data_IF_109482573029
#
_entry.id   IF_109482573029
#
_cell.length_a   1.000
_cell.length_b   1.000
_cell.length_c   1.000
_cell.angle_alpha   90.00
_cell.angle_beta   90.00
_cell.angle_gamma   90.00
#
_symmetry.space_group_name_H-M   'P 1'
#
loop_
_entity.id
_entity.type
_entity.pdbx_description
1 polymer ?
#
# COMPACT_ATOMS: atom_id res chain seq x y z
N UNK A 1 14.08 -16.50 3.09
CA UNK A 1 12.51 -16.03 3.93
C UNK A 1 11.44 -15.77 3.45
N UNK A 2 10.54 -16.53 2.79
CA UNK A 2 9.32 -16.22 2.22
C UNK A 2 8.30 -17.05 2.90
N UNK A 3 8.53 -17.42 3.81
CA UNK A 3 7.75 -18.93 4.60
C UNK A 3 6.57 -18.11 5.54
N UNK A 4 6.92 -17.06 5.92
CA UNK A 4 6.57 -16.56 7.57
C UNK A 4 5.43 -15.81 6.90
N UNK A 5 5.78 -14.83 6.14
CA UNK A 5 4.56 -13.99 5.77
C UNK A 5 3.43 -14.15 5.11
N UNK A 6 3.50 -15.07 3.95
CA UNK A 6 2.75 -15.85 3.19
C UNK A 6 1.43 -17.04 3.99
N UNK A 7 2.23 -17.33 4.75
CA UNK A 7 1.16 -17.84 5.77
C UNK A 7 0.50 -17.12 6.58
N UNK A 8 0.85 -16.38 6.77
CA UNK A 8 -0.05 -15.13 7.42
C UNK A 8 -1.35 -14.86 6.72
N UNK A 9 -0.70 -14.58 5.59
CA UNK A 9 -2.46 -14.75 4.43
C UNK A 9 -3.25 -15.82 4.51
N UNK A 10 -3.16 -16.92 5.13
CA UNK A 10 -3.91 -17.47 5.13
C UNK A 10 -4.90 -17.84 6.91
N UNK A 11 -4.77 -17.03 7.63
CA UNK A 11 -5.21 -16.73 8.61
C UNK A 11 -6.68 -16.15 8.42
N UNK A 12 -7.65 -16.82 9.20
CA UNK A 12 -8.83 -16.35 8.69
C UNK A 12 -9.00 -14.76 9.03
N UNK A 13 -8.49 -13.83 10.16
CA UNK A 13 -8.40 -12.62 9.98
C UNK A 13 -7.94 -11.68 8.93
N UNK A 14 -6.69 -12.54 8.41
CA UNK A 14 -6.77 -11.92 6.86
C UNK A 14 -7.25 -12.02 5.59
N UNK A 15 -7.87 -13.07 5.87
CA UNK A 15 -8.99 -13.87 4.83
C UNK A 15 -10.23 -12.81 4.79
N UNK A 16 -10.73 -12.42 6.42
CA UNK A 16 -11.90 -11.63 6.29
C UNK A 16 -11.48 -10.11 6.19
N UNK A 17 -10.12 -9.36 6.15
CA UNK A 17 -9.93 -8.33 5.87
C UNK A 17 -10.07 -7.74 4.71
N UNK A 18 -8.87 -8.75 4.03
CA UNK A 18 -9.10 -9.62 2.75
C UNK A 18 -10.40 -9.20 1.87
N UNK A 19 -11.36 -10.21 2.09
CA UNK A 19 -13.00 -9.91 1.51
C UNK A 19 -13.39 -8.65 1.72
N UNK A 20 -13.23 -7.81 3.32
CA UNK A 20 -14.15 -6.68 3.62
C UNK A 20 -13.27 -5.51 2.23
N UNK A 21 -11.84 -5.39 2.06
CA UNK A 21 -11.32 -4.71 1.02
C UNK A 21 -12.26 -4.82 -0.61
N UNK A 22 -11.72 -6.16 -0.54
CA UNK A 22 -12.73 -6.11 -2.09
C UNK A 22 -13.67 -5.96 -2.02
N UNK A 23 -14.58 -6.33 -1.33
CA UNK A 23 -16.01 -5.52 -1.11
C UNK A 23 -16.00 -4.26 -1.18
N UNK A 24 -15.24 -3.50 -0.56
CA UNK A 24 -14.97 -2.06 -0.62
C UNK A 24 -15.07 -1.75 -1.87
N UNK A 25 -14.08 -2.08 -2.63
CA UNK A 25 -13.54 -1.75 -4.14
C UNK A 25 -14.25 -2.16 -4.91
N UNK A 26 -15.70 -2.75 -5.24
CA UNK A 26 -16.53 -3.58 -5.87
C UNK A 26 -15.67 -4.54 -6.84
N UNK A 27 -14.97 -5.62 -5.73
CA UNK A 27 -14.09 -6.26 -6.82
C UNK A 27 -13.23 -6.14 -7.95
N UNK A 28 -12.65 -4.95 -7.82
CA UNK A 28 -12.16 -4.29 -9.08
C UNK A 28 -10.79 -3.58 -8.55
N UNK A 29 -9.87 -3.75 -9.41
CA UNK A 29 -9.00 -3.09 -10.27
C UNK A 29 -8.82 -1.23 -9.43
N UNK A 30 -8.24 -1.08 -8.15
CA UNK A 30 -8.15 0.76 -7.77
C UNK A 30 -8.06 1.54 -9.15
N UNK A 31 -6.81 1.25 -9.69
CA UNK A 31 -5.95 1.52 -10.81
C UNK A 31 -6.27 1.55 -11.91
N UNK A 32 -6.47 0.28 -12.59
CA UNK A 32 -6.63 0.06 -14.38
C UNK A 32 -8.69 0.24 -14.22
N UNK A 33 -8.89 -0.59 -13.11
CA UNK A 33 -10.33 -0.67 -13.28
C UNK A 33 -10.98 -2.29 -13.96
N UNK A 34 -9.94 -2.88 -13.38
CA UNK A 34 -9.79 -4.16 -14.10
C UNK A 34 -10.78 -5.04 -13.34
N UNK A 35 -11.47 -5.91 -13.49
CA UNK A 35 -12.40 -7.08 -12.49
C UNK A 35 -12.31 -8.53 -13.62
N UNK A 36 -11.24 -8.98 -14.31
CA UNK A 36 -11.25 -10.22 -14.62
C UNK A 36 -9.96 -10.68 -13.93
N UNK A 37 -8.59 -10.13 -14.09
CA UNK A 37 -7.29 -10.71 -13.30
C UNK A 37 -7.72 -11.14 -12.14
N UNK A 38 -6.55 -11.48 -11.75
CA UNK A 38 -6.49 -11.86 -10.15
C UNK A 38 -6.65 -10.66 -9.34
N UNK A 39 -7.41 -10.64 -8.48
CA UNK A 39 -7.12 -9.38 -7.47
C UNK A 39 -6.56 -9.94 -6.33
N UNK A 40 -5.94 -8.93 -5.96
CA UNK A 40 -4.56 -8.65 -4.35
C UNK A 40 -5.18 -7.47 -3.71
N UNK A 41 -5.18 -7.47 -2.24
CA UNK A 41 -4.97 -6.38 -1.46
C UNK A 41 -3.53 -5.92 -1.32
N UNK A 42 -3.39 -4.97 -1.47
CA UNK A 42 -1.90 -4.29 -1.46
C UNK A 42 -1.87 -3.37 -0.41
N UNK A 43 -0.81 -3.20 0.47
CA UNK A 43 -0.50 -2.35 1.52
C UNK A 43 0.40 -1.00 0.78
N UNK A 44 -0.25 -0.36 0.73
CA UNK A 44 0.34 1.09 0.03
C UNK A 44 1.46 1.51 1.16
N UNK A 45 1.39 0.99 2.42
CA UNK A 45 3.03 1.96 3.29
C UNK A 45 2.84 0.44 4.30
N UNK A 46 4.19 0.43 5.08
CA UNK A 46 4.21 -1.02 6.21
C UNK A 46 4.83 -0.68 7.15
N UNK A 47 3.47 -0.40 8.17
CA UNK A 47 3.90 -0.16 9.53
C UNK A 47 4.25 -0.96 10.20
N UNK A 48 5.40 -0.63 11.33
CA UNK A 48 6.08 -1.20 11.79
C UNK A 48 5.39 -2.13 13.25
N UNK A 49 5.45 -3.54 13.23
CA UNK A 49 4.64 -4.08 14.25
C UNK A 49 3.24 -4.08 13.94
N UNK A 50 2.63 -4.32 13.09
CA UNK A 50 1.73 -4.52 12.46
C UNK A 50 1.66 -5.78 12.03
N UNK A 51 0.33 -6.56 12.40
CA UNK A 51 0.29 -8.03 11.46
C UNK A 51 -0.32 -7.37 10.07
N UNK A 52 -0.80 -8.52 9.09
CA UNK A 52 -1.90 -7.82 7.67
C UNK A 52 -3.33 -7.49 8.24
N UNK A 53 -3.61 -8.17 8.79
CA UNK A 53 -5.09 -8.02 9.17
C UNK A 53 -5.43 -6.62 10.06
N UNK A 54 -4.30 -5.88 10.61
CA UNK A 54 -4.30 -4.59 11.87
C UNK A 54 -4.27 -3.34 11.03
N UNK A 55 -4.38 -3.30 9.62
CA UNK A 55 -4.03 -2.29 9.07
C UNK A 55 -5.03 -1.63 8.77
N UNK A 56 -4.99 0.04 8.57
CA UNK A 56 -6.16 0.77 8.05
C UNK A 56 -6.64 0.76 7.16
N UNK A 57 -8.06 0.43 7.18
CA UNK A 57 -8.43 0.23 5.22
C UNK A 57 -7.97 1.22 3.93
N UNK A 58 -7.70 2.51 4.53
CA UNK A 58 -7.24 3.44 3.76
C UNK A 58 -6.02 3.46 3.47
N UNK A 59 -4.95 2.02 3.86
CA UNK A 59 -3.65 1.24 4.04
C UNK A 59 -3.49 0.38 2.98
N UNK A 60 -5.11 -0.13 2.69
CA UNK A 60 -5.07 -1.46 2.12
C UNK A 60 -5.86 -0.70 0.55
N UNK A 61 -5.20 -1.77 -0.40
CA UNK A 61 -6.25 -1.30 -1.77
C UNK A 61 -6.28 -2.57 -2.88
N UNK A 62 -7.07 -3.00 -3.18
CA UNK A 62 -7.46 -3.74 -4.41
C UNK A 62 -6.90 -3.10 -5.74
N UNK A 63 -5.93 -4.34 -6.13
CA UNK A 63 -5.08 -4.58 -7.41
C UNK A 63 -5.46 -5.37 -8.14
N UNK A 64 -5.51 -5.42 -9.21
CA UNK A 64 -4.92 -6.53 -10.28
C UNK A 64 -3.37 -6.94 -9.71
N UNK A 65 -3.18 -7.80 -10.55
CA UNK A 65 -1.53 -8.84 -10.39
C UNK A 65 -0.66 -7.60 -11.21
N UNK A 66 -0.99 -6.89 -12.35
CA UNK A 66 0.17 -6.18 -13.15
C UNK A 66 -0.06 -4.87 -12.21
N UNK A 67 -1.01 -3.81 -12.30
CA UNK A 67 -1.24 -3.54 -11.53
C UNK A 67 -0.69 -2.99 -10.11
N UNK A 68 -0.20 -4.26 -9.00
CA UNK A 68 0.42 -4.71 -7.98
C UNK A 68 1.94 -4.44 -8.26
N UNK A 69 2.25 -5.53 -9.44
CA UNK A 69 3.89 -5.66 -9.87
C UNK A 69 4.38 -4.39 -10.10
N UNK A 70 3.28 -3.38 -10.60
CA UNK A 70 3.97 -2.04 -11.37
C UNK A 70 4.00 -1.24 -9.87
N UNK A 71 3.39 -1.37 -8.80
CA UNK A 71 3.46 -0.50 -7.74
C UNK A 71 4.55 -0.64 -6.97
N UNK A 72 4.58 -1.88 -7.07
CA UNK A 72 5.93 -2.32 -6.08
C UNK A 72 7.00 -1.57 -7.09
N UNK A 73 7.17 -2.21 -8.30
CA UNK A 73 8.91 -1.87 -9.33
C UNK A 73 8.60 -0.25 -9.31
N UNK A 74 7.90 0.91 -9.67
CA UNK A 74 7.92 2.31 -9.54
C UNK A 74 7.63 2.86 -8.18
N UNK A 75 7.52 2.61 -7.35
CA UNK A 75 7.75 2.68 -6.26
C UNK A 75 9.61 2.82 -5.61
N UNK A 76 9.64 1.90 -5.65
CA UNK A 76 10.99 1.23 -4.91
C UNK A 76 12.12 1.66 -6.37
N UNK A 77 11.75 2.15 -7.00
CA UNK A 77 12.85 3.02 -8.18
C UNK A 77 12.55 4.31 -7.95
N UNK A 78 11.60 5.10 -7.85
CA UNK A 78 11.44 6.74 -7.94
C UNK A 78 10.93 7.03 -6.37
N UNK A 79 10.75 6.48 -5.70
CA UNK A 79 10.82 7.24 -4.39
C UNK A 79 12.27 7.64 -3.08
N UNK A 80 12.83 7.02 -3.70
CA UNK A 80 14.31 7.36 -3.38
C UNK A 80 14.72 8.56 -3.69
N UNK A 81 14.38 8.69 -5.41
CA UNK A 81 14.96 9.99 -6.07
C UNK A 81 13.81 11.22 -5.84
N UNK A 82 12.73 11.18 -5.64
CA UNK A 82 11.67 12.37 -5.07
C UNK A 82 12.59 12.57 -4.28
N UNK A 83 13.07 11.92 -3.01
CA UNK A 83 13.42 12.08 -1.41
C UNK A 83 14.87 12.88 -1.88
N UNK A 84 15.32 12.65 -2.84
CA UNK A 84 16.54 13.26 -3.38
C UNK A 84 16.49 14.49 -4.08
N UNK A 85 15.43 14.82 -4.58
CA UNK A 85 15.25 15.90 -4.98
C UNK A 85 14.14 17.04 -4.18
N UNK A 86 13.68 16.50 -3.33
CA UNK A 86 12.80 17.17 -1.84
C UNK A 86 14.19 17.76 -1.48
N UNK A 87 15.32 16.47 -0.63
CA UNK A 87 16.14 17.60 0.11
C UNK A 87 16.90 18.39 -0.52
N UNK A 88 16.92 18.36 -2.26
CA UNK A 88 17.82 19.77 -2.78
C UNK A 88 17.31 21.06 -3.05
N UNK A 89 16.06 21.04 -3.24
CA UNK A 89 14.92 22.11 -3.14
C UNK A 89 14.36 22.83 -1.55
N UNK A 90 14.12 21.64 -0.77
CA UNK A 90 13.62 22.31 0.37
C UNK A 90 14.46 22.09 1.95
N UNK A 91 14.25 22.90 2.52
CA UNK A 91 15.00 22.84 4.43
C UNK A 91 14.33 22.01 4.89
N UNK A 92 15.02 21.95 6.23
CA UNK A 92 14.46 20.99 7.51
C UNK A 92 13.28 21.31 7.82
N UNK A 93 13.00 22.87 8.00
CA UNK A 93 12.01 23.69 8.34
C UNK A 93 10.66 23.55 6.92
N UNK A 94 10.87 23.71 5.93
CA UNK A 94 10.01 23.07 5.18
C UNK A 94 9.44 21.63 5.13
N UNK A 95 10.40 20.82 5.70
CA UNK A 95 9.12 19.96 5.63
C UNK A 95 8.31 19.69 7.01
N UNK A 96 8.82 20.58 7.98
CA UNK A 96 8.15 20.59 9.32
C UNK A 96 6.79 21.42 8.60
N UNK A 97 7.08 22.61 8.36
CA UNK A 97 5.86 23.06 7.80
C UNK A 97 4.62 21.74 7.22
N UNK A 98 5.21 21.70 5.86
CA UNK A 98 4.42 20.52 5.12
C UNK A 98 4.35 19.28 5.93
N UNK A 99 4.85 18.53 6.77
CA UNK A 99 4.59 17.49 8.12
C UNK A 99 3.06 17.70 8.84
N UNK A 100 3.24 19.18 8.82
CA UNK A 100 1.81 19.71 10.27
C UNK A 100 0.59 19.62 9.34
N UNK A 101 0.45 19.86 7.62
CA UNK A 101 -0.34 20.08 7.12
C UNK A 101 -1.49 18.68 6.63
N UNK A 102 -0.20 17.61 6.74
CA UNK A 102 -0.74 16.01 7.08
C UNK A 102 -1.51 15.46 8.20
N UNK A 103 -1.29 16.21 9.33
CA UNK A 103 -1.79 16.07 10.63
C UNK A 103 -2.93 16.51 10.66
N UNK A 104 -3.97 17.11 9.97
CA UNK A 104 -5.21 17.95 9.91
C UNK A 104 -6.15 17.30 9.40
#
# INVERSE_FOLDING_TARGET
MASDYSEKLKDPRWQKKRLEILARDDFKCQLCGDTKSTLVVHHRDYLPSKEPWDYPNDLLVTLCEDCHESEREIRAEYEPVLLQVLRREYWADDFRKLACQLKK
#
